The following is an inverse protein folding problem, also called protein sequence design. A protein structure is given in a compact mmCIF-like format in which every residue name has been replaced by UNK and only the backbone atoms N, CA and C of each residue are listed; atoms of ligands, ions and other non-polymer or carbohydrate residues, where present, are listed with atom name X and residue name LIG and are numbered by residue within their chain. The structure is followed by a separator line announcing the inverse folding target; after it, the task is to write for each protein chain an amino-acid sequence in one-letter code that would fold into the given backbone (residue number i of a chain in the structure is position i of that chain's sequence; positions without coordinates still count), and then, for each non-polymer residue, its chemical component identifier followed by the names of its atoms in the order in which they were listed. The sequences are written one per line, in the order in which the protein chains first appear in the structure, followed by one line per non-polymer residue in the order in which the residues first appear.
data_IF_663788817392
#
_entry.id   IF_663788817392
#
_cell.length_a   1.000
_cell.length_b   1.000
_cell.length_c   1.000
_cell.angle_alpha   90.00
_cell.angle_beta   90.00
_cell.angle_gamma   90.00
#
_symmetry.space_group_name_H-M   'P 1'
#
loop_
_entity.id
_entity.type
_entity.pdbx_description
1 polymer ?
#
# COMPACT_ATOMS: atom_id res chain seq x y z
N UNK A 1 29.27 -36.80 -26.53
CA UNK A 1 29.32 -38.06 -27.13
C UNK A 1 27.49 -39.07 -27.10
N UNK A 2 27.52 -39.34 -28.13
CA UNK A 2 26.12 -40.21 -28.56
C UNK A 2 24.60 -39.52 -27.75
N UNK A 3 24.15 -38.80 -29.14
CA UNK A 3 23.14 -39.49 -30.16
C UNK A 3 22.43 -40.55 -30.15
N UNK A 4 21.33 -40.72 -29.88
CA UNK A 4 20.59 -42.16 -30.44
C UNK A 4 19.20 -41.24 -30.49
N UNK A 5 18.54 -41.43 -32.11
CA UNK A 5 17.50 -41.28 -32.66
C UNK A 5 17.32 -42.44 -33.19
N UNK A 6 16.13 -42.99 -33.01
CA UNK A 6 15.34 -43.93 -34.14
C UNK A 6 13.55 -43.32 -33.69
N UNK A 7 13.15 -42.85 -34.89
CA UNK A 7 12.31 -43.23 -36.01
C UNK A 7 10.80 -44.10 -36.24
N UNK A 8 9.70 -43.23 -36.26
CA UNK A 8 8.99 -43.78 -37.06
C UNK A 8 8.07 -44.70 -37.05
N UNK A 9 6.86 -44.87 -36.71
CA UNK A 9 6.03 -45.89 -38.18
C UNK A 9 4.86 -45.15 -37.64
N UNK A 10 3.57 -44.88 -39.21
CA UNK A 10 2.86 -44.47 -39.70
C UNK A 10 1.61 -45.50 -39.37
N UNK A 11 0.59 -45.45 -38.90
CA UNK A 11 -0.33 -46.12 -39.41
C UNK A 11 -1.73 -45.41 -39.13
N UNK A 12 -2.57 -45.40 -40.53
CA UNK A 12 -3.55 -44.11 -40.90
C UNK A 12 -4.63 -45.71 -40.32
N UNK A 13 -5.58 -44.84 -39.43
CA UNK A 13 -6.72 -45.16 -39.61
C UNK A 13 -7.78 -44.33 -38.98
N UNK A 14 -9.00 -44.10 -39.82
CA UNK A 14 -9.79 -43.35 -39.64
C UNK A 14 -11.00 -43.19 -38.41
N UNK A 15 -11.45 -41.72 -37.83
CA UNK A 15 -12.62 -41.70 -37.32
C UNK A 15 -12.34 -40.82 -35.83
N UNK A 16 -12.80 -39.44 -36.07
CA UNK A 16 -13.32 -38.62 -35.09
C UNK A 16 -11.92 -37.76 -34.39
N UNK A 17 -12.16 -37.25 -34.50
CA UNK A 17 -10.77 -35.85 -34.17
C UNK A 17 -11.76 -35.50 -32.45
N UNK A 18 -11.74 -35.83 -31.70
CA UNK A 18 -11.51 -35.24 -30.67
C UNK A 18 -10.51 -34.37 -29.90
N UNK A 19 -10.61 -32.95 -30.19
CA UNK A 19 -9.39 -31.61 -30.12
C UNK A 19 -9.38 -31.53 -28.56
N UNK A 20 -8.18 -32.23 -27.67
CA UNK A 20 -8.44 -31.98 -26.26
C UNK A 20 -7.39 -31.24 -26.60
N UNK A 21 -7.28 -29.90 -25.96
CA UNK A 21 -6.36 -28.73 -26.26
C UNK A 21 -5.85 -28.90 -24.66
N UNK A 22 -4.72 -29.71 -24.59
CA UNK A 22 -4.13 -29.55 -22.67
C UNK A 22 -3.75 -28.25 -23.17
N UNK A 23 -4.14 -26.99 -22.93
CA UNK A 23 -3.16 -25.84 -22.42
C UNK A 23 -1.81 -26.15 -21.37
N UNK A 24 -0.56 -26.58 -21.66
CA UNK A 24 0.01 -26.26 -20.85
C UNK A 24 0.44 -25.01 -20.97
N UNK A 25 -0.10 -24.22 -20.15
CA UNK A 25 0.52 -23.21 -19.52
C UNK A 25 1.80 -23.39 -18.65
N UNK A 26 2.87 -23.81 -18.79
CA UNK A 26 3.97 -23.47 -17.82
C UNK A 26 3.52 -21.31 -17.03
N UNK A 27 2.74 -22.04 -16.40
CA UNK A 27 2.90 -20.33 -15.44
C UNK A 27 4.50 -20.97 -14.98
N UNK A 28 5.44 -20.38 -15.16
CA UNK A 28 7.11 -19.60 -14.59
C UNK A 28 6.24 -19.11 -13.22
N UNK A 29 6.57 -19.83 -11.95
CA UNK A 29 6.28 -19.45 -11.09
C UNK A 29 7.11 -18.66 -10.78
N UNK A 30 6.91 -17.10 -10.69
CA UNK A 30 7.01 -16.15 -10.09
C UNK A 30 7.77 -16.06 -8.51
N UNK A 31 8.58 -16.33 -8.65
CA UNK A 31 9.29 -16.77 -6.77
C UNK A 31 8.74 -15.35 -6.41
N UNK A 32 8.08 -15.68 -5.21
CA UNK A 32 7.16 -14.77 -4.27
C UNK A 32 8.52 -14.00 -4.20
N UNK A 33 8.74 -12.62 -3.81
CA UNK A 33 9.50 -11.62 -3.36
C UNK A 33 10.33 -12.12 -2.15
N UNK A 34 11.62 -12.51 -1.88
CA UNK A 34 11.73 -12.95 -0.24
C UNK A 34 12.08 -11.63 0.26
N UNK A 35 10.81 -11.49 1.26
CA UNK A 35 10.66 -10.67 2.05
C UNK A 35 11.88 -10.84 3.18
N UNK A 36 12.91 -10.76 3.16
CA UNK A 36 13.86 -10.66 3.86
C UNK A 36 15.07 -9.79 3.36
N UNK A 37 14.50 -8.98 4.81
CA UNK A 37 15.89 -7.42 5.40
C UNK A 37 15.10 -7.10 6.65
N UNK A 38 15.90 -7.53 7.86
CA UNK A 38 15.48 -7.36 8.71
C UNK A 38 15.36 -5.42 8.93
N UNK A 39 14.58 -4.97 8.92
CA UNK A 39 14.75 -3.82 8.78
C UNK A 39 15.30 -3.07 10.27
N UNK A 40 16.14 -2.68 10.28
CA UNK A 40 17.02 -1.82 11.44
C UNK A 40 17.20 -0.70 11.71
N UNK A 41 16.96 0.43 12.92
CA UNK A 41 17.28 1.85 12.88
C UNK A 41 18.54 1.96 12.38
N UNK A 42 18.83 3.21 11.87
CA UNK A 42 20.25 3.42 11.83
C UNK A 42 20.79 4.58 12.79
N UNK A 43 21.93 5.16 12.82
CA UNK A 43 22.12 5.92 14.09
C UNK A 43 21.67 7.78 13.45
N UNK A 44 21.14 7.89 12.98
CA UNK A 44 20.37 9.17 12.18
C UNK A 44 19.18 8.93 12.98
N UNK A 45 18.48 8.09 12.58
CA UNK A 45 17.20 7.81 13.35
C UNK A 45 17.11 8.01 14.72
N UNK A 46 17.97 6.88 15.39
CA UNK A 46 18.52 6.86 16.79
C UNK A 46 18.57 8.54 17.42
N UNK A 47 19.15 9.37 16.68
CA UNK A 47 19.46 11.09 16.88
C UNK A 47 18.55 11.49 16.77
N UNK A 48 17.38 11.67 15.48
CA UNK A 48 16.52 12.18 15.62
C UNK A 48 15.04 11.85 16.73
N UNK A 49 15.20 10.42 16.72
CA UNK A 49 14.18 10.08 18.21
C UNK A 49 14.49 10.52 19.47
N UNK A 50 16.12 10.80 19.84
CA UNK A 50 16.27 11.59 20.81
C UNK A 50 16.14 13.02 20.84
N UNK A 51 16.57 13.91 19.91
CA UNK A 51 16.06 15.37 19.58
C UNK A 51 14.47 15.15 19.92
N UNK A 52 13.96 14.89 18.79
CA UNK A 52 12.32 15.04 19.12
C UNK A 52 12.05 15.01 20.80
N UNK A 53 12.26 13.54 21.32
CA UNK A 53 11.47 13.11 22.14
C UNK A 53 12.23 14.01 23.53
N UNK A 54 13.02 14.82 23.91
CA UNK A 54 14.25 15.51 24.46
C UNK A 54 13.53 16.96 24.65
N UNK A 55 12.99 17.62 23.05
CA UNK A 55 12.17 18.51 22.55
C UNK A 55 10.99 18.48 23.26
N UNK A 56 9.98 17.83 22.44
CA UNK A 56 8.60 17.42 23.46
C UNK A 56 8.82 17.21 25.07
N UNK A 57 9.54 16.75 25.56
CA UNK A 57 9.69 16.59 27.10
C UNK A 57 9.85 17.68 27.80
N UNK A 58 10.59 19.04 27.05
CA UNK A 58 11.61 20.19 27.89
C UNK A 58 10.25 21.11 27.19
N UNK A 59 9.70 21.32 25.96
CA UNK A 59 9.87 22.53 25.65
C UNK A 59 7.75 22.52 24.72
N UNK A 60 7.42 21.61 25.01
CA UNK A 60 5.88 21.41 24.00
C UNK A 60 5.41 21.71 25.75
N UNK A 61 3.81 22.86 25.04
CA UNK A 61 3.28 23.77 25.77
C UNK A 61 2.73 22.93 26.61
N UNK A 62 2.20 21.68 26.92
CA UNK A 62 1.00 21.00 27.79
C UNK A 62 2.07 20.45 28.76
N UNK A 63 3.40 20.59 29.08
CA UNK A 63 4.28 20.24 30.04
C UNK A 63 4.11 18.60 30.53
N UNK A 64 3.71 18.07 29.90
CA UNK A 64 3.08 16.84 30.29
C UNK A 64 5.07 15.71 29.70
N UNK A 65 5.39 15.26 31.06
CA UNK A 65 7.03 14.51 31.17
C UNK A 65 5.94 12.93 30.48
N UNK A 66 7.89 12.68 30.04
CA UNK A 66 7.61 11.35 29.36
C UNK A 66 8.33 10.62 30.22
N UNK A 67 7.12 9.77 31.15
CA UNK A 67 7.79 9.32 32.00
C UNK A 67 7.18 7.33 31.83
N UNK A 68 6.75 6.83 32.81
CA UNK A 68 6.18 5.54 32.31
C UNK A 68 4.51 5.54 32.13
N UNK A 69 3.48 6.21 32.63
CA UNK A 69 2.29 6.69 32.23
C UNK A 69 2.31 7.07 30.76
N UNK A 70 2.83 8.25 30.35
CA UNK A 70 3.37 8.62 28.96
C UNK A 70 3.65 7.81 28.00
N UNK A 71 4.84 7.10 28.54
CA UNK A 71 4.92 5.73 28.01
C UNK A 71 4.32 4.84 27.20
N UNK A 72 3.51 4.37 28.37
CA UNK A 72 2.68 3.22 28.03
C UNK A 72 1.71 4.36 27.00
N UNK A 73 0.90 5.23 26.98
CA UNK A 73 0.33 6.07 26.11
C UNK A 73 0.84 6.02 24.72
N UNK A 74 1.69 6.45 24.41
CA UNK A 74 2.46 6.40 23.48
C UNK A 74 2.73 4.59 22.66
N UNK A 75 2.95 3.99 23.33
CA UNK A 75 2.76 2.67 22.86
C UNK A 75 1.26 2.17 22.54
N UNK A 76 0.25 2.24 23.07
CA UNK A 76 -1.36 1.94 23.26
C UNK A 76 -1.44 2.65 21.42
N UNK A 77 -1.08 4.42 21.00
CA UNK A 77 -1.07 5.01 20.40
C UNK A 77 -0.29 3.97 19.04
N UNK A 78 1.30 4.04 19.55
CA UNK A 78 1.63 2.74 18.29
C UNK A 78 1.14 1.57 17.63
N UNK A 79 0.61 0.93 18.67
CA UNK A 79 0.22 -0.46 18.62
C UNK A 79 -1.26 -0.64 17.36
N UNK A 80 -2.09 1.17 18.08
CA UNK A 80 -3.16 1.74 17.01
C UNK A 80 -2.86 1.58 15.93
N UNK A 81 -1.85 2.55 15.98
CA UNK A 81 -1.52 3.18 14.53
C UNK A 81 -0.48 2.15 13.39
N UNK A 82 -0.38 1.09 13.86
CA UNK A 82 -0.41 -0.17 13.02
C UNK A 82 -1.71 -1.30 12.72
N UNK A 83 -1.98 -1.35 14.35
CA UNK A 83 -3.40 -2.08 13.88
C UNK A 83 -4.87 -1.90 14.25
N UNK A 84 -5.29 -0.07 13.84
CA UNK A 84 -6.56 0.32 14.29
C UNK A 84 -7.72 -0.43 14.03
N UNK A 85 -7.89 -1.70 13.95
CA UNK A 85 -9.21 -2.56 13.81
C UNK A 85 -9.14 -3.71 14.83
N UNK A 86 -7.68 -3.53 15.61
CA UNK A 86 -7.50 -4.70 16.24
C UNK A 86 -7.45 -6.39 15.68
N UNK A 87 -6.89 -6.36 14.56
CA UNK A 87 -7.88 -7.50 13.63
C UNK A 87 -5.89 -8.39 13.29
N UNK A 88 -5.07 -7.78 13.48
CA UNK A 88 -3.91 -8.16 12.90
C UNK A 88 -2.74 -8.83 14.23
N UNK A 89 -2.94 -8.05 15.26
CA UNK A 89 -2.28 -8.54 16.45
C UNK A 89 -2.98 -9.67 17.75
N UNK A 90 -2.64 -10.57 18.25
CA UNK A 90 -3.25 -11.12 19.30
C UNK A 90 -3.45 -10.66 20.20
N UNK A 91 -3.86 -10.71 21.55
CA UNK A 91 -4.44 -9.93 22.78
C UNK A 91 -2.68 -10.46 23.52
N UNK A 92 -2.43 -11.65 23.47
CA UNK A 92 -0.96 -12.36 24.38
C UNK A 92 -0.12 -11.38 23.62
N UNK A 93 0.17 -10.92 22.14
CA UNK A 93 1.12 -10.21 21.93
C UNK A 93 0.98 -8.73 22.40
N UNK A 94 0.37 -8.40 22.24
CA UNK A 94 -0.18 -7.15 22.57
C UNK A 94 -0.08 -6.72 24.31
N UNK A 95 -0.15 -8.26 25.21
CA UNK A 95 0.44 -8.03 26.58
C UNK A 95 1.75 -8.09 26.96
N UNK A 96 2.52 -8.77 25.95
CA UNK A 96 4.22 -9.06 25.76
C UNK A 96 4.77 -7.83 26.00
N UNK A 97 4.11 -6.52 24.83
CA UNK A 97 4.69 -5.73 24.64
C UNK A 97 4.38 -4.26 25.46
N UNK A 98 3.36 -4.78 26.16
CA UNK A 98 2.46 -3.54 27.43
C UNK A 98 3.96 -4.02 28.82
N UNK A 99 3.92 -5.39 28.81
CA UNK A 99 5.28 -5.91 29.89
C UNK A 99 6.47 -5.89 29.44
N UNK A 100 6.61 -5.63 28.25
CA UNK A 100 8.30 -5.90 27.84
C UNK A 100 8.26 -4.26 27.71
N UNK A 101 7.84 -3.33 26.99
CA UNK A 101 8.28 -1.65 26.81
C UNK A 101 7.47 -1.03 27.14
N UNK A 102 5.93 -1.05 27.38
CA UNK A 102 5.13 -0.07 28.06
C UNK A 102 6.04 0.93 29.11
N UNK A 103 5.95 0.75 29.63
CA UNK A 103 6.89 1.43 31.00
C UNK A 103 7.87 2.46 30.64
N UNK A 104 8.63 1.49 29.44
CA UNK A 104 10.10 3.02 29.08
C UNK A 104 9.65 2.86 27.44
N UNK A 105 8.78 2.60 26.95
CA UNK A 105 8.07 3.34 25.19
C UNK A 105 9.05 3.95 25.04
N UNK A 106 8.02 5.07 25.68
CA UNK A 106 9.08 6.76 25.23
C UNK A 106 10.23 7.24 26.42
N UNK A 107 10.34 7.07 27.37
CA UNK A 107 11.55 7.42 27.69
C UNK A 107 12.69 6.39 26.78
N UNK A 108 12.79 5.59 26.31
CA UNK A 108 13.99 5.15 25.55
C UNK A 108 14.11 5.79 24.27
N UNK A 109 13.30 6.73 23.92
CA UNK A 109 13.31 7.38 23.05
C UNK A 109 14.04 8.25 23.00
N UNK A 110 14.26 8.87 24.79
CA UNK A 110 15.11 10.38 25.17
C UNK A 110 16.37 9.47 24.73
N UNK A 111 17.04 8.64 25.11
CA UNK A 111 18.09 7.93 24.66
C UNK A 111 18.49 7.16 23.35
N UNK A 112 17.48 7.74 22.45
CA UNK A 112 17.81 7.13 20.81
C UNK A 112 17.70 5.51 20.66
N UNK A 113 16.81 4.94 21.97
CA UNK A 113 16.55 3.27 21.26
C UNK A 113 15.60 3.22 20.69
N UNK A 114 15.83 2.50 19.55
CA UNK A 114 14.60 2.37 18.81
C UNK A 114 14.33 0.97 18.71
N UNK A 115 14.88 0.03 19.87
CA UNK A 115 14.85 -1.84 19.94
C UNK A 115 12.95 -2.17 19.91
N UNK A 116 12.15 -1.39 21.13
CA UNK A 116 10.75 -1.60 20.84
C UNK A 116 10.10 -1.47 19.86
N UNK A 117 9.98 -0.02 19.30
CA UNK A 117 9.60 -0.33 17.81
C UNK A 117 9.31 -0.79 16.75
N UNK A 118 10.67 -1.42 16.73
CA UNK A 118 11.29 -1.56 15.52
C UNK A 118 11.23 -3.24 15.71
N UNK A 119 10.99 -3.73 17.09
CA UNK A 119 10.74 -5.37 17.08
C UNK A 119 9.14 -5.45 17.15
N UNK A 120 7.97 -4.58 17.53
CA UNK A 120 6.67 -4.38 17.69
C UNK A 120 6.36 -4.48 15.80
N UNK A 121 7.13 -3.78 14.89
CA UNK A 121 7.08 -3.60 13.63
C UNK A 121 7.47 -4.57 12.96
N UNK A 122 8.30 -5.42 13.09
CA UNK A 122 8.75 -6.66 12.90
C UNK A 122 8.08 -7.82 12.67
N UNK A 123 7.33 -7.73 13.95
CA UNK A 123 6.07 -8.72 14.32
C UNK A 123 4.80 -8.25 13.09
N UNK A 124 4.44 -6.94 13.35
CA UNK A 124 3.20 -6.09 12.64
C UNK A 124 3.33 -6.61 10.96
N UNK A 125 4.77 -6.69 10.18
CA UNK A 125 4.79 -7.05 9.18
C UNK A 125 4.68 -8.50 9.16
N UNK A 126 5.14 -9.13 9.92
CA UNK A 126 4.55 -10.83 9.74
C UNK A 126 3.76 -11.00 9.90
N UNK A 127 2.99 -10.41 10.53
CA UNK A 127 1.11 -10.29 10.69
C UNK A 127 0.70 -10.21 9.61
N UNK A 128 0.57 -9.29 8.81
CA UNK A 128 -0.20 -8.56 7.85
C UNK A 128 0.57 -9.58 6.86
N UNK A 129 1.23 -9.71 6.94
CA UNK A 129 1.80 -10.97 5.90
C UNK A 129 0.87 -12.72 5.44
N UNK A 130 0.92 -12.86 6.90
CA UNK A 130 0.33 -13.97 7.17
C UNK A 130 -1.59 -14.00 6.84
N UNK A 131 -1.80 -12.41 7.15
CA UNK A 131 -3.37 -11.92 6.47
C UNK A 131 -3.40 -12.03 5.22
N UNK A 132 -2.41 -11.79 4.34
CA UNK A 132 -2.87 -11.55 3.52
C UNK A 132 -2.52 -13.00 2.20
N UNK A 133 -1.19 -13.35 2.64
CA UNK A 133 -1.27 -15.12 2.61
C UNK A 133 -2.62 -15.92 2.97
N UNK A 134 -3.14 -15.66 4.07
CA UNK A 134 -4.58 -15.95 3.83
C UNK A 134 -5.34 -15.89 3.09
N UNK A 135 -5.08 -14.38 2.73
CA UNK A 135 -6.91 -14.02 2.27
C UNK A 135 -6.70 -14.81 0.71
N UNK A 136 -5.06 -14.45 -0.36
CA UNK A 136 -4.82 -15.10 -1.11
C UNK A 136 -4.99 -16.33 -1.52
N UNK A 137 -5.15 -17.31 -0.15
CA UNK A 137 -5.30 -19.09 -0.02
C UNK A 137 -6.75 -19.33 -0.20
N UNK A 138 -7.61 -18.07 0.16
CA UNK A 138 -9.35 -18.15 0.24
C UNK A 138 -9.93 -17.89 -0.60
N UNK A 139 -9.08 -16.51 -1.46
CA UNK A 139 -9.40 -16.43 -2.53
C UNK A 139 -9.76 -17.83 -4.04
N UNK A 140 -8.75 -18.60 -3.71
CA UNK A 140 -8.63 -20.30 -4.29
C UNK A 140 -10.04 -20.85 -4.41
N UNK A 141 -10.63 -21.20 -3.68
CA UNK A 141 -11.72 -21.75 -2.88
C UNK A 141 -13.15 -20.83 -3.39
N UNK A 142 -13.94 -21.84 -3.89
CA UNK A 142 -15.17 -21.11 -3.63
C UNK A 142 -15.89 -20.76 -2.51
N UNK A 143 -16.49 -19.28 -2.47
CA UNK A 143 -16.89 -18.52 -1.44
C UNK A 143 -18.63 -18.66 -1.68
N UNK A 144 -19.37 -18.79 -0.26
CA UNK A 144 -20.43 -18.59 -0.27
C UNK A 144 -21.13 -16.81 -0.05
N UNK A 145 -21.48 -16.69 -1.04
CA UNK A 145 -21.86 -14.99 -0.72
C UNK A 145 -24.01 -14.83 -0.02
N UNK A 146 -24.04 -16.16 -0.64
CA UNK A 146 -24.95 -15.87 0.36
C UNK A 146 -25.86 -16.50 1.17
N UNK A 147 -24.66 -16.03 2.31
CA UNK A 147 -24.64 -16.45 3.98
C UNK A 147 -25.92 -15.48 4.31
N UNK A 148 -27.10 -16.03 5.09
CA UNK A 148 -28.03 -15.56 5.78
C UNK A 148 -27.52 -15.62 7.22
N UNK A 149 -28.08 -14.66 7.69
CA UNK A 149 -27.59 -14.20 9.49
C UNK A 149 -25.91 -14.34 9.84
N UNK A 150 -25.00 -13.73 8.71
CA UNK A 150 -23.44 -13.71 8.88
C UNK A 150 -23.60 -12.18 9.28
N UNK A 151 -22.90 -11.77 10.78
CA UNK A 151 -22.42 -10.54 10.87
C UNK A 151 -20.94 -10.41 10.84
N UNK A 152 -20.75 -9.37 10.48
CA UNK A 152 -19.46 -8.51 10.27
C UNK A 152 -19.12 -7.75 11.02
N UNK A 153 -18.29 -7.02 11.97
CA UNK A 153 -18.13 -6.27 12.85
C UNK A 153 -17.42 -5.20 12.22
N UNK A 154 -17.16 -4.08 11.57
CA UNK A 154 -16.76 -3.27 10.44
C UNK A 154 -15.98 -2.46 11.45
N UNK A 155 -17.01 -1.52 12.89
CA UNK A 155 -16.12 -0.34 13.23
C UNK A 155 -15.68 -1.34 14.71
N UNK A 156 -14.04 -2.03 14.60
CA UNK A 156 -13.55 -2.56 15.40
C UNK A 156 -12.20 -1.70 17.02
N UNK A 157 -12.24 -0.61 16.49
CA UNK A 157 -11.06 0.45 17.06
C UNK A 157 -11.42 0.01 18.17
N UNK A 158 -12.31 -0.35 19.33
CA UNK A 158 -12.44 -0.18 20.19
C UNK A 158 -12.73 -1.56 21.05
N UNK A 159 -13.09 -2.73 19.80
CA UNK A 159 -12.97 -3.77 19.83
C UNK A 159 -11.43 -4.35 20.70
N UNK A 160 -11.89 -6.26 21.11
CA UNK A 160 -10.74 -6.33 22.25
C UNK A 160 -9.37 -7.27 20.83
N UNK A 161 -8.36 -7.13 20.71
CA UNK A 161 -7.96 -8.35 20.44
C UNK A 161 -7.94 -9.38 20.21
N UNK A 162 -8.06 -10.67 19.24
CA UNK A 162 -8.13 -11.98 19.39
C UNK A 162 -7.21 -12.49 20.36
N UNK A 163 -8.16 -13.90 20.78
CA UNK A 163 -7.23 -14.43 21.67
C UNK A 163 -6.53 -15.47 21.58
N UNK A 164 -7.16 -16.44 19.56
CA UNK A 164 -6.48 -17.19 18.50
C UNK A 164 -6.48 -16.26 17.36
N UNK A 165 -5.64 -17.53 17.14
CA UNK A 165 -5.25 -17.49 15.38
C UNK A 165 -6.78 -17.73 15.07
N UNK A 166 -6.90 -18.69 15.39
CA UNK A 166 -8.49 -19.06 14.60
C UNK A 166 -10.04 -18.14 14.52
N UNK A 167 -9.92 -17.59 16.17
CA UNK A 167 -10.81 -16.02 16.14
C UNK A 167 -10.22 -15.25 15.25
N UNK A 168 -9.26 -15.15 15.03
CA UNK A 168 -8.78 -13.69 14.14
C UNK A 168 -9.30 -14.59 12.04
N UNK A 169 -8.48 -15.77 12.04
CA UNK A 169 -8.51 -16.01 10.76
C UNK A 169 -10.17 -16.00 10.36
N UNK A 170 -11.37 -16.49 11.63
CA UNK A 170 -12.55 -15.94 11.06
C UNK A 170 -12.94 -14.96 11.17
N UNK A 171 -12.83 -13.44 11.14
CA UNK A 171 -12.92 -12.94 11.07
C UNK A 171 -12.66 -12.19 9.60
N UNK A 172 -11.26 -12.29 9.58
CA UNK A 172 -10.68 -12.54 8.13
C UNK A 172 -11.23 -13.10 6.90
N UNK A 173 -12.02 -14.09 7.05
CA UNK A 173 -12.78 -14.69 6.13
C UNK A 173 -14.34 -13.75 5.78
N UNK A 174 -14.94 -13.28 7.05
CA UNK A 174 -15.95 -12.71 6.98
C UNK A 174 -15.77 -11.55 6.01
N UNK A 175 -14.60 -10.43 6.62
CA UNK A 175 -13.99 -9.68 5.50
C UNK A 175 -14.12 -9.79 4.08
N UNK A 176 -13.41 -11.02 3.95
CA UNK A 176 -13.27 -11.33 2.70
C UNK A 176 -14.40 -11.87 2.03
N UNK A 177 -15.17 -12.35 2.58
CA UNK A 177 -16.68 -12.41 2.14
C UNK A 177 -17.19 -11.16 1.73
N UNK A 178 -17.47 -9.99 2.57
CA UNK A 178 -18.11 -8.89 2.51
C UNK A 178 -17.25 -8.19 1.62
N UNK A 179 -16.33 -7.94 1.17
CA UNK A 179 -15.41 -7.54 0.13
C UNK A 179 -15.94 -7.92 -1.23
N UNK A 180 -16.04 -9.20 -1.30
CA UNK A 180 -16.69 -10.05 -2.92
C UNK A 180 -17.90 -9.62 -3.18
N UNK A 181 -18.56 -9.71 -1.93
CA UNK A 181 -20.16 -8.96 -2.21
C UNK A 181 -20.10 -7.37 -2.68
N UNK A 182 -19.16 -6.61 -1.90
CA UNK A 182 -19.84 -5.49 -2.65
C UNK A 182 -18.52 -5.09 -4.08
N UNK A 183 -17.65 -6.12 -3.98
CA UNK A 183 -17.32 -5.63 -5.34
C UNK A 183 -18.30 -6.17 -6.53
N UNK A 184 -18.96 -7.28 -6.34
CA UNK A 184 -19.82 -8.02 -7.21
C UNK A 184 -21.28 -7.47 -7.55
N UNK A 185 -21.84 -6.54 -6.24
CA UNK A 185 -22.70 -5.72 -6.38
C UNK A 185 -22.34 -4.38 -7.33
N UNK A 186 -21.40 -4.01 -6.88
CA UNK A 186 -20.90 -2.73 -7.66
C UNK A 186 -20.33 -3.18 -9.18
N UNK A 187 -19.81 -4.16 -9.25
CA UNK A 187 -19.88 -4.63 -10.71
C UNK A 187 -20.73 -5.06 -11.49
N UNK A 188 -22.10 -5.53 -10.93
CA UNK A 188 -23.75 -5.66 -11.31
C UNK A 188 -23.76 -4.49 -11.89
N UNK A 189 -23.84 -3.19 -11.03
CA UNK A 189 -24.96 -2.04 -11.14
C UNK A 189 -23.57 -1.12 -12.00
N UNK A 190 -22.24 -1.15 -12.55
CA UNK A 190 -21.24 -0.88 -13.52
C UNK A 190 -22.11 -1.55 -15.06
N UNK A 191 -22.57 -2.83 -14.69
CA UNK A 191 -22.84 -3.71 -16.17
C UNK A 191 -24.66 -2.97 -16.49
N UNK A 192 -25.33 -2.84 -15.50
CA UNK A 192 -26.75 -1.91 -15.72
C UNK A 192 -26.64 -1.08 -16.29
N UNK A 193 -25.48 -0.24 -15.98
CA UNK A 193 -25.24 1.48 -16.41
C UNK A 193 -24.55 1.30 -17.59
N UNK A 194 -23.74 0.05 -18.15
CA UNK A 194 -23.19 0.43 -19.52
C UNK A 194 -24.25 -0.43 -20.34
N UNK A 195 -25.03 -1.19 -20.04
CA UNK A 195 -26.36 -1.88 -20.55
C UNK A 195 -27.83 -0.73 -21.10
N UNK A 196 -27.55 0.59 -20.02
CA UNK A 196 -28.26 1.18 -20.12
C UNK A 196 -28.11 2.65 -21.03
N UNK A 197 -26.87 2.63 -20.92
CA UNK A 197 -25.60 3.58 -22.07
C UNK A 197 -26.32 3.28 -23.48
N UNK A 198 -25.71 1.56 -23.72
CA UNK A 198 -25.65 1.05 -24.72
C UNK A 198 -27.24 1.58 -25.66
N UNK A 199 -28.32 1.21 -24.78
CA UNK A 199 -29.66 1.48 -25.86
C UNK A 199 -29.76 2.79 -25.34
N UNK A 200 -28.96 3.91 -24.48
CA UNK A 200 -29.84 5.13 -25.40
C UNK A 200 -28.49 5.89 -24.84
N UNK A 201 -27.67 6.69 -26.08
CA UNK A 201 -26.11 6.52 -26.09
C UNK A 201 -26.43 8.20 -25.85
N UNK A 202 -27.74 8.83 -25.68
CA UNK A 202 -27.77 10.03 -25.69
C UNK A 202 -27.44 10.72 -23.89
N UNK A 203 -27.66 9.60 -23.25
CA UNK A 203 -27.26 9.51 -21.37
C UNK A 203 -25.52 9.53 -21.22
N UNK A 204 -24.97 9.63 -22.28
CA UNK A 204 -23.35 9.47 -22.18
C UNK A 204 -22.48 10.14 -22.11
N UNK A 205 -23.29 11.97 -21.89
CA UNK A 205 -22.87 12.95 -21.82
C UNK A 205 -21.08 13.39 -22.02
N UNK A 206 -20.44 13.02 -22.93
CA UNK A 206 -19.05 12.77 -22.95
C UNK A 206 -18.13 12.16 -22.14
N UNK A 207 -19.07 11.05 -21.02
CA UNK A 207 -18.10 10.14 -20.28
C UNK A 207 -16.83 8.92 -20.96
N UNK A 208 -16.23 8.89 -20.78
CA UNK A 208 -15.19 7.60 -21.71
C UNK A 208 -15.79 6.72 -21.08
N UNK A 209 -16.53 5.72 -22.23
CA UNK A 209 -16.72 4.71 -21.70
C UNK A 209 -16.12 3.36 -21.59
N UNK A 210 -14.96 3.62 -22.12
CA UNK A 210 -13.30 2.90 -21.67
C UNK A 210 -13.53 2.42 -19.54
N UNK A 211 -14.37 1.40 -19.57
CA UNK A 211 -14.50 1.03 -17.90
C UNK A 211 -12.87 0.37 -17.66
N UNK A 212 -12.86 0.21 -16.62
CA UNK A 212 -11.14 -0.10 -15.68
C UNK A 212 -11.45 -1.43 -16.31
N UNK A 213 -10.24 -2.14 -16.67
CA UNK A 213 -10.10 -3.25 -17.12
C UNK A 213 -11.28 -4.73 -16.42
N UNK A 214 -11.51 -5.38 -17.19
CA UNK A 214 -13.13 -6.45 -17.35
C UNK A 214 -12.56 -7.50 -16.53
N UNK A 215 -12.34 -7.15 -15.05
CA UNK A 215 -11.53 -8.20 -13.77
C UNK A 215 -13.30 -8.51 -13.10
N UNK A 216 -12.81 -10.16 -12.96
CA UNK A 216 -13.49 -10.66 -11.81
C UNK A 216 -13.65 -9.97 -10.46
N UNK A 217 -14.76 -10.06 -9.70
CA UNK A 217 -14.62 -9.88 -7.78
C UNK A 217 -13.26 -9.94 -7.44
N UNK A 218 -12.97 -11.68 -7.72
CA UNK A 218 -11.96 -12.42 -7.28
C UNK A 218 -10.82 -11.75 -7.85
N UNK A 219 -10.49 -11.85 -8.92
CA UNK A 219 -9.42 -11.23 -9.70
C UNK A 219 -8.91 -9.41 -9.12
N UNK A 220 -9.62 -8.91 -9.16
CA UNK A 220 -9.63 -7.72 -8.44
C UNK A 220 -9.12 -7.83 -6.99
N UNK A 221 -9.47 -8.55 -6.27
CA UNK A 221 -8.93 -9.07 -4.38
C UNK A 221 -7.50 -9.28 -4.69
N UNK A 222 -7.66 -10.36 -6.06
CA UNK A 222 -6.08 -11.00 -5.57
C UNK A 222 -5.32 -9.94 -6.02
N UNK A 223 -5.59 -9.13 -7.33
CA UNK A 223 -4.76 -8.24 -7.87
C UNK A 223 -4.28 -6.88 -7.06
N UNK A 224 -5.01 -6.55 -5.62
CA UNK A 224 -5.33 -5.61 -5.16
C UNK A 224 -4.20 -6.49 -3.83
N UNK A 225 -4.43 -7.77 -3.26
CA UNK A 225 -3.61 -8.56 -2.29
C UNK A 225 -2.42 -8.71 -2.26
N UNK A 226 -2.12 -9.38 -3.75
CA UNK A 226 -0.72 -9.21 -3.99
C UNK A 226 0.43 -8.15 -4.34
N UNK A 227 -0.34 -6.96 -4.65
CA UNK A 227 0.07 -6.02 -5.14
C UNK A 227 0.87 -5.28 -3.31
N UNK A 228 -0.19 -5.56 -2.31
CA UNK A 228 -0.53 -4.73 -0.82
C UNK A 228 1.23 -5.50 -0.28
N UNK A 229 1.04 -7.34 -1.12
CA UNK A 229 2.14 -7.84 -0.44
C UNK A 229 3.32 -7.75 -1.01
N UNK A 230 3.33 -6.93 -1.89
CA UNK A 230 4.64 -6.47 -2.48
C UNK A 230 5.42 -5.50 -1.93
N UNK A 231 4.42 -4.50 -1.85
CA UNK A 231 4.14 -3.02 -1.18
C UNK A 231 5.12 -3.56 -0.22
N UNK A 232 4.89 -4.15 0.83
CA UNK A 232 5.32 -4.83 2.37
C UNK A 232 6.94 -5.11 1.97
N UNK A 233 7.74 -5.34 0.79
CA UNK A 233 8.71 -5.12 0.47
C UNK A 233 9.74 -4.23 0.34
N UNK A 234 8.46 -3.08 0.03
CA UNK A 234 9.31 -1.91 0.00
C UNK A 234 9.61 -1.27 1.19
N UNK A 235 9.05 -1.42 2.63
CA UNK A 235 8.86 -0.99 3.77
C UNK A 235 10.14 -0.44 4.01
N UNK A 236 10.84 0.76 4.57
CA UNK A 236 11.93 1.59 4.58
C UNK A 236 11.98 1.64 6.54
N UNK A 237 13.05 1.73 7.16
CA UNK A 237 13.41 2.14 8.73
C UNK A 237 12.83 3.09 8.75
N UNK A 238 12.16 4.29 7.65
CA UNK A 238 11.74 5.35 7.82
C UNK A 238 10.50 5.79 8.09
N UNK A 239 9.40 4.74 7.52
CA UNK A 239 8.35 4.37 8.17
C UNK A 239 8.24 3.98 9.38
N UNK A 240 9.13 3.02 9.90
CA UNK A 240 9.05 2.54 11.15
C UNK A 240 9.14 4.17 12.34
N UNK A 241 10.29 4.92 11.93
CA UNK A 241 10.52 5.83 12.69
C UNK A 241 9.28 6.93 12.46
N UNK A 242 8.87 7.06 11.07
CA UNK A 242 7.42 8.11 11.31
C UNK A 242 6.50 7.87 11.86
N UNK A 243 5.57 6.33 11.86
CA UNK A 243 4.89 5.61 12.87
C UNK A 243 5.40 6.19 14.53
N UNK A 244 6.41 5.64 14.91
CA UNK A 244 6.87 6.22 16.02
C UNK A 244 6.39 7.12 16.37
N UNK A 245 7.73 8.06 16.11
CA UNK A 245 7.63 9.49 16.34
C UNK A 245 6.33 10.11 16.37
N UNK A 246 5.06 10.22 15.41
CA UNK A 246 4.19 10.61 15.62
C UNK A 246 2.68 9.82 16.69
N UNK A 247 3.21 8.33 16.91
CA UNK A 247 2.43 8.35 18.10
C UNK A 247 3.08 8.78 19.48
N UNK A 248 4.59 9.65 19.58
CA UNK A 248 4.86 9.94 20.37
C UNK A 248 4.06 11.63 20.28
N UNK A 249 3.96 11.88 19.54
CA UNK A 249 3.48 13.41 19.32
C UNK A 249 2.51 13.53 19.30
N UNK A 250 0.81 12.40 18.94
CA UNK A 250 -0.25 12.35 19.01
C UNK A 250 -0.68 12.33 20.29
N UNK A 251 0.17 11.92 21.58
CA UNK A 251 -0.05 11.20 22.96
C UNK A 251 0.25 12.76 23.05
N UNK A 252 0.89 13.53 22.83
CA UNK A 252 0.75 14.89 23.60
C UNK A 252 -0.36 16.16 22.82
N UNK A 253 -0.65 16.25 21.75
CA UNK A 253 -1.10 17.05 20.77
C UNK A 253 -1.67 16.61 19.81
N UNK A 254 -3.00 16.29 19.29
CA UNK A 254 -3.43 16.05 18.29
C UNK A 254 -2.87 16.36 16.82
N UNK A 255 -2.35 17.82 16.73
CA UNK A 255 -1.83 18.79 16.17
C UNK A 255 -0.47 18.64 15.82
N UNK A 256 0.12 18.06 16.47
CA UNK A 256 1.85 17.33 16.55
C UNK A 256 2.00 17.18 15.76
N UNK A 257 2.75 16.92 14.78
CA UNK A 257 3.36 16.11 13.38
C UNK A 257 4.98 15.76 13.19
N UNK A 258 5.25 14.87 13.28
CA UNK A 258 6.53 14.87 12.27
C UNK A 258 6.46 14.57 11.15
N UNK A 259 7.09 14.76 10.31
CA UNK A 259 6.91 14.74 8.65
C UNK A 259 8.59 14.33 8.71
N UNK A 260 9.03 13.43 8.37
CA UNK A 260 10.03 13.05 7.20
C UNK A 260 10.88 14.17 6.70
N UNK A 261 12.33 14.36 6.33
CA UNK A 261 12.91 15.31 5.27
C UNK A 261 11.93 15.92 4.01
N UNK A 262 11.70 14.72 3.15
CA UNK A 262 11.04 14.90 1.57
C UNK A 262 9.69 15.44 1.96
N UNK A 263 8.65 14.97 3.04
CA UNK A 263 7.32 15.56 3.49
C UNK A 263 7.36 16.76 3.91
N UNK A 264 8.16 17.23 4.66
CA UNK A 264 8.55 18.30 5.22
C UNK A 264 8.75 19.47 4.30
N UNK A 265 9.75 18.71 3.07
CA UNK A 265 9.82 20.01 1.91
C UNK A 265 8.79 20.04 1.07
N UNK A 266 7.92 19.40 1.10
CA UNK A 266 6.54 18.69 0.66
C UNK A 266 5.20 20.34 0.75
N UNK A 267 5.49 20.06 2.63
CA UNK A 267 4.57 20.60 2.90
C UNK A 267 5.29 22.17 2.96
N UNK A 268 6.43 22.45 3.47
CA UNK A 268 7.17 23.62 2.84
C UNK A 268 6.68 24.61 1.43
N UNK A 269 6.98 23.75 0.82
CA UNK A 269 6.62 24.10 -0.78
C UNK A 269 5.09 24.63 -1.20
N UNK A 270 4.07 23.65 -0.21
CA UNK A 270 2.82 23.87 -0.19
C UNK A 270 2.23 25.37 0.56
N UNK A 271 2.92 25.65 1.20
CA UNK A 271 2.80 26.71 2.21
C UNK A 271 3.40 27.59 1.97
N UNK A 272 4.57 27.60 1.22
CA UNK A 272 5.03 28.83 0.63
C UNK A 272 4.45 29.23 -0.73
N UNK A 273 3.67 28.59 -1.23
CA UNK A 273 3.44 28.39 -2.74
C UNK A 273 3.91 28.92 -3.56
N UNK A 274 5.43 28.61 -3.77
CA UNK A 274 6.30 28.30 -4.42
C UNK A 274 6.14 26.81 -5.43
N UNK A 275 5.72 26.93 -6.58
CA UNK A 275 5.38 25.91 -7.49
C UNK A 275 6.45 25.95 -8.31
N UNK A 276 7.34 25.01 -7.70
CA UNK A 276 8.71 24.46 -8.62
C UNK A 276 8.37 22.98 -9.22
N UNK A 277 8.12 22.70 -10.75
CA UNK A 277 7.74 21.58 -11.34
C UNK A 277 7.46 22.17 -12.70
N UNK A 278 6.90 21.30 -13.74
CA UNK A 278 6.39 20.74 -15.06
C UNK A 278 5.16 21.67 -14.63
N UNK A 279 4.45 22.00 -13.79
CA UNK A 279 3.47 22.32 -14.14
C UNK A 279 2.09 21.36 -14.39
N UNK A 280 1.64 20.33 -14.20
CA UNK A 280 1.10 19.37 -14.28
C UNK A 280 0.57 18.47 -12.96
N UNK A 281 -0.57 18.32 -12.93
CA UNK A 281 -1.59 17.31 -11.63
C UNK A 281 -1.14 16.06 -12.24
N UNK A 282 -0.80 15.12 -11.32
CA UNK A 282 -0.84 13.72 -11.53
C UNK A 282 -1.50 12.80 -10.66
N UNK A 283 -2.58 11.53 -10.83
CA UNK A 283 -2.54 10.70 -10.08
C UNK A 283 -3.03 9.28 -10.59
N UNK A 284 -2.71 8.42 -9.59
CA UNK A 284 -2.87 6.60 -9.78
C UNK A 284 -4.15 6.68 -10.96
N UNK A 285 -4.07 5.71 -12.19
CA UNK A 285 -5.16 5.23 -12.88
C UNK A 285 -6.35 4.73 -12.76
N UNK A 286 -7.22 5.38 -12.70
CA UNK A 286 -8.50 4.08 -11.88
C UNK A 286 -8.77 3.06 -12.56
N UNK A 287 -9.11 1.63 -11.64
CA UNK A 287 -8.77 0.75 -11.98
C UNK A 287 -7.54 -0.41 -12.81
N UNK A 288 -6.50 0.88 -12.70
CA UNK A 288 -5.60 0.04 -13.16
C UNK A 288 -4.28 1.26 -12.25
N UNK A 289 -4.13 0.82 -11.08
CA UNK A 289 -3.20 1.74 -10.42
C UNK A 289 -1.61 1.77 -10.33
N UNK A 290 -1.65 0.73 -11.55
CA UNK A 290 0.23 0.40 -11.69
C UNK A 290 0.44 2.14 -12.44
N UNK A 291 -0.34 2.48 -13.32
CA UNK A 291 -0.23 3.44 -14.04
C UNK A 291 -0.43 4.93 -13.21
N UNK A 292 0.64 6.01 -13.35
CA UNK A 292 0.39 7.59 -13.14
C UNK A 292 -0.22 8.16 -14.07
N UNK A 293 -1.33 8.96 -14.37
CA UNK A 293 -1.46 9.63 -15.28
C UNK A 293 -1.65 11.14 -14.70
N UNK A 294 -1.56 12.02 -16.12
CA UNK A 294 -1.58 13.13 -15.70
C UNK A 294 -3.30 13.86 -15.57
N UNK A 295 -3.54 14.48 -14.88
CA UNK A 295 -5.22 14.94 -14.68
C UNK A 295 -5.51 15.91 -15.54
N UNK A 296 -4.44 17.30 -14.62
CA UNK A 296 -4.44 18.60 -15.02
C UNK A 296 -3.15 19.01 -15.83
N UNK A 297 -2.97 20.30 -16.49
CA UNK A 297 -1.88 20.74 -16.35
C UNK A 297 -2.57 22.60 -16.48
N UNK A 298 -1.24 22.89 -15.94
CA UNK A 298 -1.16 24.45 -15.29
C UNK A 298 -1.00 25.02 -16.49
N UNK A 299 -2.05 26.06 -16.25
CA UNK A 299 -1.94 27.04 -18.21
C UNK A 299 -0.56 27.67 -17.78
N UNK A 300 0.40 27.94 -19.01
CA UNK A 300 1.49 28.77 -19.06
C UNK A 300 2.41 28.05 -18.12
N UNK A 301 2.11 26.84 -17.71
CA UNK A 301 3.68 26.79 -17.47
C UNK A 301 4.04 25.44 -18.10
N UNK A 302 5.78 25.00 -17.60
CA UNK A 302 6.44 24.16 -18.64
C UNK A 302 5.92 23.10 -19.67
N UNK A 303 5.31 22.16 -18.85
CA UNK A 303 4.21 21.01 -19.84
C UNK A 303 3.63 21.59 -20.72
N UNK A 304 2.70 22.95 -20.88
CA UNK A 304 1.44 23.49 -21.29
C UNK A 304 2.32 24.36 -22.17
N UNK A 305 3.77 24.98 -22.39
CA UNK A 305 4.27 25.58 -22.85
C UNK A 305 4.99 25.09 -23.98
N UNK A 306 5.59 23.37 -23.45
CA UNK A 306 5.85 22.47 -24.55
C UNK A 306 5.29 22.01 -25.47
N UNK A 307 3.74 21.74 -25.25
CA UNK A 307 2.75 21.33 -25.85
C UNK A 307 2.78 19.99 -26.33
N UNK A 308 3.76 19.60 -25.83
CA UNK A 308 4.00 17.73 -26.13
C UNK A 308 3.70 16.58 -24.98
N UNK A 309 2.81 17.33 -23.61
CA UNK A 309 2.34 16.93 -22.41
C UNK A 309 0.42 17.33 -22.69
N UNK A 310 -0.72 16.19 -22.38
CA UNK A 310 -1.55 16.11 -22.38
C UNK A 310 -2.08 15.59 -21.52
N UNK A 311 -3.47 15.99 -20.81
CA UNK A 311 -3.93 15.44 -19.68
C UNK A 311 -4.36 14.12 -20.34
N UNK A 312 -4.49 13.23 -19.39
CA UNK A 312 -5.01 12.11 -20.21
C UNK A 312 -4.03 10.62 -20.17
N UNK A 313 -2.30 11.76 -20.92
CA UNK A 313 -0.83 11.11 -20.51
C UNK A 313 -0.80 10.31 -19.63
N UNK A 314 -0.29 9.04 -19.64
CA UNK A 314 0.13 7.72 -19.17
C UNK A 314 1.83 8.67 -18.29
N UNK A 315 2.21 8.39 -17.67
CA UNK A 315 3.96 8.52 -17.00
C UNK A 315 4.16 7.35 -17.40
N UNK A 316 5.29 6.85 -17.52
CA UNK A 316 6.08 5.20 -17.72
C UNK A 316 7.49 5.30 -17.81
N UNK A 317 8.14 6.67 -17.76
CA UNK A 317 9.73 6.77 -17.19
C UNK A 317 9.63 8.13 -17.38
N UNK A 318 11.04 8.57 -16.37
CA UNK A 318 11.83 9.91 -16.08
C UNK A 318 12.63 9.92 -15.93
N UNK A 319 13.28 10.86 -16.61
CA UNK A 319 14.86 11.13 -16.61
C UNK A 319 15.21 12.74 -16.24
N UNK A 320 15.98 13.16 -15.28
CA UNK A 320 16.30 14.35 -14.85
C UNK A 320 17.58 14.45 -15.98
N UNK A 321 17.82 16.02 -16.19
CA UNK A 321 18.86 15.84 -17.31
C UNK A 321 19.91 15.82 -17.33
N UNK A 322 20.61 14.70 -17.94
CA UNK A 322 22.14 14.34 -18.37
C UNK A 322 21.61 12.73 -17.59
N UNK A 323 21.01 11.69 -17.19
CA UNK A 323 20.41 10.59 -16.22
C UNK A 323 19.66 9.60 -17.24
N UNK A 324 19.93 8.19 -16.67
CA UNK A 324 19.18 7.35 -17.54
C UNK A 324 17.80 7.43 -17.14
N UNK A 325 16.79 7.22 -17.80
CA UNK A 325 15.38 6.91 -18.48
C UNK A 325 15.02 5.89 -16.77
N UNK A 326 14.43 6.21 -15.65
CA UNK A 326 13.93 5.21 -14.93
C UNK A 326 12.49 5.05 -15.21
N UNK A 327 12.46 3.38 -15.48
CA UNK A 327 10.92 3.22 -15.34
C UNK A 327 9.82 3.57 -13.98
N UNK A 328 8.90 3.87 -14.27
CA UNK A 328 8.30 4.07 -12.52
C UNK A 328 6.82 3.67 -12.97
N UNK A 329 6.69 2.80 -13.70
CA UNK A 329 5.18 1.93 -13.53
C UNK A 329 5.21 1.57 -12.49
N UNK A 330 4.04 1.44 -11.97
CA UNK A 330 3.99 0.84 -10.57
C UNK A 330 3.94 1.46 -9.25
N UNK A 331 5.15 2.62 -9.55
CA UNK A 331 5.19 3.55 -8.48
C UNK A 331 4.44 4.16 -7.52
N UNK A 332 4.50 4.39 -6.20
CA UNK A 332 3.84 5.52 -5.92
C UNK A 332 3.52 6.91 -6.63
N UNK A 333 2.75 7.76 -6.89
CA UNK A 333 2.73 8.89 -7.34
C UNK A 333 3.38 10.38 -6.54
N UNK A 334 3.53 9.72 -5.34
CA UNK A 334 4.37 10.67 -4.79
C UNK A 334 6.07 10.65 -4.84
N UNK A 335 6.41 9.10 -5.06
CA UNK A 335 7.87 9.30 -5.68
C UNK A 335 8.08 9.55 -6.97
N UNK A 336 6.94 9.43 -7.91
CA UNK A 336 6.92 10.04 -9.11
C UNK A 336 7.35 11.68 -8.92
N UNK A 337 6.45 12.03 -8.50
CA UNK A 337 6.70 13.68 -7.82
C UNK A 337 7.97 14.42 -8.07
N UNK A 338 8.50 13.25 -6.56
CA UNK A 338 10.04 13.84 -6.29
C UNK A 338 10.83 13.07 -7.91
N UNK A 339 10.76 12.62 -8.35
CA UNK A 339 11.76 12.28 -9.65
C UNK A 339 10.75 13.44 -10.64
N UNK A 340 10.24 13.73 -10.76
CA UNK A 340 9.64 14.84 -12.10
C UNK A 340 9.74 16.61 -11.24
N UNK A 341 10.10 16.64 -10.07
CA UNK A 341 10.60 18.15 -9.81
C UNK A 341 11.88 18.05 -9.95
N UNK A 342 12.41 19.31 -9.83
CA UNK A 342 13.96 20.05 -9.67
C UNK A 342 13.77 21.35 -9.47
N UNK A 343 14.94 21.78 -9.46
CA UNK A 343 15.18 23.63 -9.19
C UNK A 343 14.88 24.05 -10.45
N UNK A 344 14.64 25.28 -10.49
CA UNK A 344 14.21 26.05 -11.79
C UNK A 344 15.32 25.78 -12.20
N UNK A 345 14.73 25.88 -13.82
CA UNK A 345 16.17 25.86 -14.94
C UNK A 345 16.63 24.33 -14.81
N UNK A 346 16.32 23.23 -14.21
CA UNK A 346 16.73 22.17 -14.43
C UNK A 346 15.65 21.40 -15.82
N UNK A 347 16.09 20.37 -16.40
CA UNK A 347 15.81 19.88 -18.03
C UNK A 347 14.82 18.81 -16.56
N UNK A 348 14.21 18.13 -17.55
CA UNK A 348 13.32 16.81 -17.17
C UNK A 348 12.93 16.22 -18.85
N UNK A 349 12.71 14.76 -18.89
CA UNK A 349 12.39 13.86 -19.71
C UNK A 349 11.35 13.17 -19.22
N UNK A 350 10.07 13.62 -19.52
CA UNK A 350 8.64 12.49 -19.38
C UNK A 350 8.58 11.32 -20.89
N UNK A 351 8.27 10.12 -20.06
CA UNK A 351 7.88 9.44 -21.12
C UNK A 351 6.58 9.17 -21.14
#
# INVERSE_FOLDING_TARGET
MKLQMIACAVAVATGSLFFTYTVNEAFAATEAPVVSSTIQPSQEQALVARQLATLVDRQHYLNLRLDATTSNRILDMYLDSLDPDHSLFLASEVEEYKNKYGANFGVALKTGNLAGPFAIHAQYRERLKQFYEYMLAELKKPQNLQQKDAYLEVDREKSAYFKTTTEQKAQWQKMLVSQLINLTIAKEEELAKQKALKANPSLANGQDLTGPEDLTPVQTLTKRYTRQLERMGRLKSDDVLDKTLNAMLATYDPHSNYYPPIDAMELNRQTTLQLEGIGVSIRPERGNEDYTKIETIVEGGPASKSGQVKSGDRIIGVAQDGEKMIDVIGWPSSEIVGLIRGKRGTKITVR
#
